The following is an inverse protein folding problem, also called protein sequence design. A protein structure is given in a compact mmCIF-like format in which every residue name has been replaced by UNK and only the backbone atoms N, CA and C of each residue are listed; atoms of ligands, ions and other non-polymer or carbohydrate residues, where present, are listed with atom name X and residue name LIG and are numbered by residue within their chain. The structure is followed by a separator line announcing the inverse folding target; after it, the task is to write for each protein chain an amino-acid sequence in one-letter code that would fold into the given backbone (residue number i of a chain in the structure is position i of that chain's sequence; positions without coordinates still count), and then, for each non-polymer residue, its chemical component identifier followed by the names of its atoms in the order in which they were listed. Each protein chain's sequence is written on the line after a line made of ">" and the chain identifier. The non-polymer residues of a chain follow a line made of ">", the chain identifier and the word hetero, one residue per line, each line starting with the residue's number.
data_IF_592679829439
#
_entry.id   IF_592679829439
#
_cell.length_a   1.000
_cell.length_b   1.000
_cell.length_c   1.000
_cell.angle_alpha   90.00
_cell.angle_beta   90.00
_cell.angle_gamma   90.00
#
_symmetry.space_group_name_H-M   'P 1'
#
loop_
_entity.id
_entity.type
_entity.pdbx_description
1 polymer ?
#
# COMPACT_ATOMS: atom_id res chain seq x y z
N UNK A 1 -32.59 -6.96 21.83
CA UNK A 1 -32.24 -7.58 20.76
C UNK A 1 -31.98 -6.68 19.57
N UNK A 2 -31.64 -5.66 19.56
CA UNK A 2 -31.10 -4.60 18.03
C UNK A 2 -29.53 -4.28 18.17
N UNK A 3 -29.17 -4.64 19.44
CA UNK A 3 -27.52 -4.82 19.48
C UNK A 3 -26.81 -5.96 19.02
N UNK A 4 -27.58 -6.96 18.96
CA UNK A 4 -26.39 -8.31 18.46
C UNK A 4 -26.87 -8.59 16.88
N UNK A 5 -27.86 -7.91 15.93
CA UNK A 5 -28.13 -7.71 14.95
C UNK A 5 -26.88 -6.56 14.29
N UNK A 6 -26.42 -5.35 14.60
CA UNK A 6 -25.80 -4.97 14.58
C UNK A 6 -24.34 -5.18 14.64
N UNK A 7 -23.81 -5.89 15.70
CA UNK A 7 -22.42 -6.56 15.64
C UNK A 7 -22.21 -7.95 14.60
N UNK A 8 -23.61 -8.54 14.16
CA UNK A 8 -23.48 -9.53 13.25
C UNK A 8 -23.07 -8.96 11.84
N UNK A 9 -23.90 -7.86 11.41
CA UNK A 9 -23.81 -6.88 10.41
C UNK A 9 -22.83 -6.53 10.25
N UNK A 10 -22.25 -5.81 11.22
CA UNK A 10 -20.76 -5.49 11.43
C UNK A 10 -19.11 -6.85 10.89
N UNK A 11 -19.99 -7.88 11.25
CA UNK A 11 -18.82 -8.98 11.62
C UNK A 11 -18.89 -9.26 9.98
N UNK A 12 -19.93 -9.40 9.53
CA UNK A 12 -20.33 -9.87 7.96
C UNK A 12 -19.88 -8.92 7.20
N UNK A 13 -19.83 -7.27 7.41
CA UNK A 13 -19.25 -6.67 6.30
C UNK A 13 -17.83 -6.61 6.58
N UNK A 14 -17.66 -6.03 7.59
CA UNK A 14 -15.71 -6.81 8.09
C UNK A 14 -15.32 -7.79 7.32
N UNK A 15 -16.07 -8.80 7.21
CA UNK A 15 -15.54 -10.05 6.53
C UNK A 15 -15.12 -9.98 4.73
N UNK A 16 -16.43 -9.48 4.63
CA UNK A 16 -16.57 -9.52 2.99
C UNK A 16 -15.56 -8.39 3.04
N UNK A 17 -15.29 -7.39 3.38
CA UNK A 17 -14.35 -5.95 3.28
C UNK A 17 -12.86 -6.81 2.78
N UNK A 18 -12.66 -7.80 4.00
CA UNK A 18 -10.89 -8.46 3.93
C UNK A 18 -10.59 -9.40 2.60
N UNK A 19 -12.25 -9.94 2.15
CA UNK A 19 -12.34 -10.65 0.94
C UNK A 19 -12.04 -9.83 0.10
N UNK A 20 -12.46 -9.02 -0.11
CA UNK A 20 -12.57 -7.80 -1.12
C UNK A 20 -11.21 -7.36 -1.50
N UNK A 21 -10.73 -6.82 -0.59
CA UNK A 21 -9.13 -7.16 -0.56
C UNK A 21 -7.98 -7.69 -0.67
N UNK A 22 -8.34 -8.66 -0.64
CA UNK A 22 -7.24 -9.42 -1.08
C UNK A 22 -7.39 -10.21 -2.69
N UNK A 23 -8.64 -10.22 -2.88
CA UNK A 23 -9.46 -10.53 -4.06
C UNK A 23 -8.61 -9.05 -5.57
N UNK A 24 -8.55 -7.87 -4.87
CA UNK A 24 -8.11 -6.66 -5.46
C UNK A 24 -6.76 -6.83 -5.87
N UNK A 25 -6.05 -7.16 -4.25
CA UNK A 25 -4.67 -7.25 -4.43
C UNK A 25 -4.00 -8.25 -5.59
N UNK A 26 -4.42 -9.21 -5.36
CA UNK A 26 -4.06 -10.43 -6.26
C UNK A 26 -4.67 -10.36 -7.96
N UNK A 27 -5.60 -9.56 -7.89
CA UNK A 27 -5.80 -9.64 -9.56
C UNK A 27 -5.56 -8.44 -10.35
N UNK A 28 -4.82 -7.32 -8.96
CA UNK A 28 -3.98 -6.02 -9.73
C UNK A 28 -2.67 -6.45 -9.44
N UNK A 29 -1.75 -6.35 -8.53
CA UNK A 29 -1.15 -6.50 -8.10
C UNK A 29 0.01 -7.74 -8.87
N UNK A 30 -0.73 -8.84 -8.97
CA UNK A 30 -0.41 -9.90 -9.36
C UNK A 30 -0.39 -10.14 -10.57
N UNK A 31 -2.00 -10.22 -10.85
CA UNK A 31 -2.23 -11.05 -12.53
C UNK A 31 -1.92 -10.14 -12.74
N UNK A 32 -2.39 -8.57 -12.99
CA UNK A 32 -2.49 -7.36 -14.45
C UNK A 32 -0.55 -7.50 -14.47
N UNK A 33 -0.26 -6.87 -12.93
CA UNK A 33 1.82 -6.30 -13.36
C UNK A 33 2.11 -7.20 -13.98
N UNK A 34 1.92 -8.69 -13.55
CA UNK A 34 2.50 -9.84 -14.37
C UNK A 34 2.36 -9.92 -15.63
N UNK A 35 1.25 -9.84 -15.79
CA UNK A 35 0.78 -9.70 -17.61
C UNK A 35 1.40 -8.89 -18.55
N UNK A 36 1.43 -7.41 -17.90
CA UNK A 36 2.10 -6.40 -18.62
C UNK A 36 3.83 -6.95 -18.49
N UNK A 37 4.16 -6.70 -17.78
CA UNK A 37 5.62 -7.64 -17.38
C UNK A 37 6.02 -8.80 -18.24
N UNK A 38 5.32 -9.61 -18.74
CA UNK A 38 5.19 -10.56 -19.92
C UNK A 38 5.27 -10.11 -21.27
N UNK A 39 4.31 -9.30 -21.31
CA UNK A 39 4.30 -8.34 -22.91
C UNK A 39 5.09 -7.40 -22.92
N UNK A 40 5.73 -6.91 -21.99
CA UNK A 40 6.94 -6.13 -21.92
C UNK A 40 8.10 -6.68 -22.09
N UNK A 41 8.21 -7.74 -21.78
CA UNK A 41 9.59 -8.89 -21.70
C UNK A 41 10.26 -8.06 -20.53
N UNK A 42 9.77 -7.22 -19.26
CA UNK A 42 10.35 -6.80 -17.99
C UNK A 42 10.61 -8.46 -17.28
N UNK A 43 11.94 -7.88 -16.65
CA UNK A 43 12.43 -9.24 -16.39
C UNK A 43 12.35 -8.95 -14.54
N UNK A 44 11.83 -7.77 -14.02
CA UNK A 44 12.30 -7.67 -12.76
C UNK A 44 10.56 -7.70 -12.50
N UNK A 45 10.40 -8.70 -11.91
CA UNK A 45 9.16 -9.29 -11.31
C UNK A 45 8.58 -8.85 -9.88
N UNK A 46 9.39 -8.14 -8.62
CA UNK A 46 9.23 -7.87 -7.48
C UNK A 46 8.20 -6.69 -7.41
N UNK A 47 6.92 -6.92 -7.48
CA UNK A 47 5.76 -6.12 -7.29
C UNK A 47 5.24 -5.94 -6.12
N UNK A 48 5.07 -7.21 -5.17
CA UNK A 48 5.39 -7.35 -3.46
C UNK A 48 6.08 -7.97 -2.96
N UNK A 49 6.16 -8.37 -1.71
CA UNK A 49 7.29 -9.00 -0.72
C UNK A 49 6.36 -10.02 0.40
N UNK A 50 6.51 -10.71 1.19
CA UNK A 50 5.80 -10.93 2.58
C UNK A 50 5.13 -10.52 3.51
N UNK A 51 3.94 -9.58 2.43
CA UNK A 51 4.03 -8.68 3.66
C UNK A 51 2.59 -9.38 4.58
N UNK A 52 1.93 -10.17 4.43
CA UNK A 52 1.71 -11.53 5.47
C UNK A 52 1.77 -11.70 6.45
N UNK A 53 3.68 -11.67 6.88
CA UNK A 53 4.19 -12.06 7.53
C UNK A 53 4.84 -11.05 8.88
N UNK A 54 4.25 -9.63 8.11
CA UNK A 54 5.14 -8.39 8.15
C UNK A 54 4.76 -8.12 9.94
N UNK A 55 5.49 -8.22 10.47
CA UNK A 55 5.35 -8.25 12.40
C UNK A 55 5.30 -6.71 12.80
N UNK A 56 5.49 -5.87 12.08
CA UNK A 56 5.47 -4.34 11.88
C UNK A 56 5.08 -3.40 11.03
N UNK A 57 4.30 -2.38 11.23
CA UNK A 57 3.69 -1.67 10.26
C UNK A 57 4.45 -0.67 9.32
N UNK A 58 5.39 -0.60 9.90
CA UNK A 58 6.27 -0.11 8.92
C UNK A 58 6.79 -0.96 8.02
N UNK A 59 7.08 -2.40 7.95
CA UNK A 59 7.19 -3.08 7.14
C UNK A 59 6.17 -3.62 6.22
N UNK A 60 4.82 -3.53 7.00
CA UNK A 60 4.18 -3.90 6.06
C UNK A 60 3.95 -2.65 4.69
N UNK A 61 3.89 -1.78 5.18
CA UNK A 61 4.06 -0.74 4.22
C UNK A 61 4.97 -0.83 3.24
N UNK A 62 5.87 -1.30 3.16
CA UNK A 62 7.07 -1.46 2.62
C UNK A 62 7.35 -2.49 1.70
N UNK A 63 6.64 -3.79 1.71
CA UNK A 63 6.27 -5.40 1.41
C UNK A 63 4.88 -5.46 0.57
N UNK A 64 3.90 -4.42 1.05
CA UNK A 64 2.50 -4.40 0.25
C UNK A 64 2.93 -4.07 -1.23
N UNK A 65 3.13 -3.01 -1.36
CA UNK A 65 3.24 -2.56 -2.57
C UNK A 65 4.57 -2.01 -3.32
N UNK A 66 5.31 -2.69 -3.77
CA UNK A 66 6.89 -2.12 -3.77
C UNK A 66 6.97 -1.17 -4.90
N UNK A 67 6.28 -1.25 -6.02
CA UNK A 67 6.28 0.08 -7.02
C UNK A 67 5.94 1.11 -6.47
N UNK A 68 4.71 1.11 -5.94
CA UNK A 68 4.29 2.64 -5.07
C UNK A 68 5.35 3.18 -3.66
N UNK A 69 5.81 2.19 -2.97
CA UNK A 69 6.42 2.11 -1.86
C UNK A 69 8.25 2.59 -2.30
N UNK A 70 8.72 2.61 -4.16
CA UNK A 70 9.99 2.71 -4.22
C UNK A 70 9.65 3.94 -5.36
N UNK A 71 8.80 4.06 -5.43
CA UNK A 71 8.74 5.63 -6.00
C UNK A 71 8.59 6.78 -5.33
N UNK A 72 8.21 6.58 -4.05
CA UNK A 72 7.61 7.91 -3.01
C UNK A 72 9.07 7.51 -2.12
N UNK A 73 9.87 6.41 -2.20
CA UNK A 73 10.90 6.67 -1.54
C UNK A 73 12.03 7.71 -2.36
N UNK A 74 11.92 7.13 -3.79
CA UNK A 74 12.94 7.65 -4.59
C UNK A 74 12.68 9.01 -4.88
N UNK A 75 11.66 9.66 -4.90
CA UNK A 75 11.58 10.41 -5.76
C UNK A 75 10.78 11.94 -4.37
N UNK A 76 10.05 11.29 -3.26
CA UNK A 76 9.65 12.16 -2.12
C UNK A 76 10.86 12.31 -1.40
N UNK A 77 11.29 10.89 -0.46
CA UNK A 77 11.72 10.93 0.76
C UNK A 77 13.23 11.19 0.48
N UNK A 78 13.76 10.73 -1.00
CA UNK A 78 15.15 10.95 -1.06
C UNK A 78 15.30 12.44 -1.20
N UNK A 79 14.44 12.64 -1.93
CA UNK A 79 14.71 14.41 -2.17
C UNK A 79 14.58 15.31 -1.39
N UNK A 80 13.72 15.36 -0.53
CA UNK A 80 13.06 15.84 0.87
C UNK A 80 14.44 15.92 1.28
N UNK A 81 14.75 14.78 1.58
CA UNK A 81 16.41 14.62 2.64
C UNK A 81 17.49 15.00 1.60
N UNK A 82 17.05 15.13 0.87
CA UNK A 82 18.53 15.79 -0.07
C UNK A 82 18.24 17.12 0.63
N UNK A 83 17.31 17.95 0.27
CA UNK A 83 16.91 19.09 0.31
C UNK A 83 17.06 19.63 1.73
N UNK A 84 16.56 19.02 3.06
CA UNK A 84 16.52 19.29 4.38
C UNK A 84 17.81 18.98 5.10
N UNK A 85 18.38 18.21 4.51
CA UNK A 85 19.26 16.96 5.34
C UNK A 85 19.20 16.77 6.26
N UNK A 86 19.98 15.34 7.32
CA UNK A 86 19.60 14.19 7.98
C UNK A 86 19.21 14.04 9.09
N UNK A 87 18.71 15.98 9.91
CA UNK A 87 18.15 15.90 11.01
C UNK A 87 16.84 15.71 10.74
N UNK A 88 15.86 15.75 9.18
CA UNK A 88 14.23 15.59 9.05
C UNK A 88 13.84 14.86 8.72
N UNK A 89 14.51 13.26 8.97
CA UNK A 89 13.51 12.23 8.82
C UNK A 89 11.93 12.34 9.30
N UNK A 90 12.08 12.89 10.17
CA UNK A 90 10.19 12.83 10.47
C UNK A 90 9.83 13.44 9.50
N UNK A 91 10.16 14.67 9.07
CA UNK A 91 9.08 15.63 8.10
C UNK A 91 9.16 14.87 7.16
N UNK A 92 10.42 14.35 6.62
CA UNK A 92 9.82 12.98 5.44
C UNK A 92 9.34 12.14 5.01
N UNK A 93 9.29 11.62 6.42
CA UNK A 93 8.02 10.30 6.69
C UNK A 93 6.56 10.87 6.80
N UNK A 94 6.41 11.93 7.41
CA UNK A 94 5.44 12.57 7.46
C UNK A 94 4.68 13.17 5.82
N UNK A 95 5.70 13.91 5.18
CA UNK A 95 5.08 14.30 3.74
C UNK A 95 4.63 12.97 2.66
N UNK A 96 5.35 12.17 3.28
CA UNK A 96 5.42 10.95 2.29
C UNK A 96 3.87 10.23 2.71
N UNK A 97 3.65 10.59 3.77
CA UNK A 97 1.85 9.58 4.38
C UNK A 97 1.26 10.34 4.15
N UNK A 98 1.14 12.01 4.21
CA UNK A 98 0.13 13.01 4.06
C UNK A 98 0.26 12.51 2.18
N UNK A 99 0.99 12.89 1.74
CA UNK A 99 0.58 12.86 0.10
C UNK A 99 0.19 11.59 -0.36
N UNK A 100 0.41 10.60 0.34
CA UNK A 100 -0.34 8.83 -0.06
C UNK A 100 -1.63 9.20 0.38
N UNK A 101 -2.09 10.00 1.67
CA UNK A 101 -3.35 9.92 2.27
C UNK A 101 -4.09 11.02 1.33
N UNK A 102 -3.84 11.83 1.08
CA UNK A 102 -4.24 13.00 -0.14
C UNK A 102 -4.36 12.24 -1.44
N UNK A 103 -3.89 11.47 -1.91
CA UNK A 103 -4.11 10.70 -3.37
C UNK A 103 -4.93 9.66 -3.52
N UNK A 104 -5.32 8.80 -1.88
CA UNK A 104 -6.09 8.30 -1.65
C UNK A 104 -7.56 9.00 -1.45
N UNK A 105 -7.58 9.91 -1.09
CA UNK A 105 -9.02 10.62 -0.70
C UNK A 105 -9.14 11.12 -1.87
N UNK A 106 -8.45 11.31 -3.03
CA UNK A 106 -8.84 12.03 -4.44
C UNK A 106 -9.35 10.51 -5.32
N UNK A 107 -8.42 9.49 -5.09
CA UNK A 107 -9.17 8.07 -6.23
C UNK A 107 -10.59 7.74 -5.26
N UNK A 108 -10.90 7.53 -4.24
CA UNK A 108 -11.98 7.54 -3.39
C UNK A 108 -13.36 8.30 -3.11
N UNK A 109 -13.11 9.76 -3.97
CA UNK A 109 -13.75 10.98 -3.39
C UNK A 109 -14.59 10.45 -5.19
#
# INVERSE_FOLDING_TARGET
>A
MHMKNNKFINIKFSKVNYTFLLIAFYGFLHCWLNAFAEMLRFADRQFYSDWWTATSWATYYRTWNIVVHDWLYTYIYRDCHKLFGVKYRLVSMYAVIFLSACVHDYILS
#
